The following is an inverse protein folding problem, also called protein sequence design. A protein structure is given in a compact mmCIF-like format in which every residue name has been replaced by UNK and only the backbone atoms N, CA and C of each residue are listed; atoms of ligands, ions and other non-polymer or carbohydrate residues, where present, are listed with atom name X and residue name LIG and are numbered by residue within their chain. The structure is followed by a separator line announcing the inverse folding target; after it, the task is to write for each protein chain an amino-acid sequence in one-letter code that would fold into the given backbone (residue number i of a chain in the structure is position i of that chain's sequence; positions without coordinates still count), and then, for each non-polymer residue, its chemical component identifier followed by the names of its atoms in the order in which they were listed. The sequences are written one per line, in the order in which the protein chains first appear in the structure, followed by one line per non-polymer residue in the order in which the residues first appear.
data_IF_756110073065
#
_entry.id   IF_756110073065
#
_cell.length_a   1.000
_cell.length_b   1.000
_cell.length_c   1.000
_cell.angle_alpha   90.00
_cell.angle_beta   90.00
_cell.angle_gamma   90.00
#
_symmetry.space_group_name_H-M   'P 1'
#
loop_
_entity.id
_entity.type
_entity.pdbx_description
1 polymer ?
#
# COMPACT_ATOMS: atom_id res chain seq x y z
N UNK A 1 18.85 9.21 -17.13
CA UNK A 1 18.56 10.15 -16.32
C UNK A 1 17.33 10.35 -15.13
N UNK A 2 17.26 11.31 -14.51
CA UNK A 2 16.43 10.92 -13.40
C UNK A 2 15.18 11.78 -13.62
N UNK A 3 13.68 11.28 -13.78
CA UNK A 3 12.77 12.07 -13.73
C UNK A 3 11.80 12.21 -12.14
N UNK A 4 11.93 13.89 -12.42
CA UNK A 4 11.23 13.90 -10.87
C UNK A 4 10.02 14.06 -10.84
N UNK A 5 8.53 14.25 -9.91
CA UNK A 5 7.67 14.82 -10.28
C UNK A 5 7.67 16.51 -9.51
N UNK A 6 7.26 17.51 -9.76
CA UNK A 6 6.91 18.35 -9.57
C UNK A 6 6.04 19.03 -8.49
N UNK A 7 5.97 19.15 -7.56
CA UNK A 7 5.24 19.59 -6.32
C UNK A 7 4.82 18.15 -5.91
N UNK A 8 5.39 16.65 -5.78
CA UNK A 8 5.08 15.54 -5.10
C UNK A 8 5.33 15.53 -4.00
N UNK A 9 4.98 15.24 -2.72
CA UNK A 9 5.56 15.23 -1.69
C UNK A 9 5.71 14.00 -0.80
N UNK A 10 6.77 13.15 -0.55
CA UNK A 10 6.94 12.34 0.32
C UNK A 10 6.40 12.50 1.92
N UNK A 11 5.59 11.77 2.43
CA UNK A 11 5.30 11.27 3.63
C UNK A 11 5.16 9.95 3.51
N UNK A 12 5.55 9.70 5.15
CA UNK A 12 6.00 8.32 5.28
C UNK A 12 4.67 7.66 6.07
N UNK A 13 4.44 6.72 5.55
CA UNK A 13 3.06 5.94 6.53
C UNK A 13 3.74 4.39 7.07
N UNK A 14 2.60 3.38 7.43
CA UNK A 14 2.89 2.37 8.09
C UNK A 14 3.23 1.23 7.11
N UNK A 15 2.26 1.06 5.73
CA UNK A 15 2.01 0.19 4.95
C UNK A 15 2.55 0.78 3.47
N UNK A 16 3.41 0.15 2.86
CA UNK A 16 3.96 0.74 1.33
C UNK A 16 2.95 1.00 0.78
N UNK A 17 2.25 0.15 0.66
CA UNK A 17 0.76 0.48 -1.30
C UNK A 17 -0.12 1.57 -0.62
N UNK A 18 -0.37 1.51 0.81
CA UNK A 18 -1.24 2.30 1.27
C UNK A 18 -0.44 3.63 1.35
N UNK A 19 0.20 4.16 1.90
CA UNK A 19 1.25 5.21 2.21
C UNK A 19 1.72 5.60 0.25
N UNK A 20 2.19 5.06 -0.76
CA UNK A 20 2.02 4.99 -1.92
C UNK A 20 0.85 5.49 -2.54
N UNK A 21 -0.37 4.90 -2.02
CA UNK A 21 -1.82 5.25 -2.57
C UNK A 21 -1.75 6.79 -1.91
N UNK A 22 -2.40 7.33 -0.38
CA UNK A 22 -2.49 8.02 -0.09
C UNK A 22 -1.21 9.75 -0.51
N UNK A 23 0.10 9.42 -0.86
CA UNK A 23 1.11 10.73 -1.44
C UNK A 23 0.03 10.39 -2.91
N UNK A 24 -0.37 9.95 -3.60
CA UNK A 24 -0.73 9.82 -4.87
C UNK A 24 -2.14 10.75 -4.83
N UNK A 25 -2.48 10.84 -3.87
CA UNK A 25 -4.10 11.32 -3.72
C UNK A 25 -3.82 12.53 -3.85
N UNK A 26 -2.99 12.59 -2.41
CA UNK A 26 -2.53 14.32 -1.95
C UNK A 26 -2.08 15.29 -2.88
N UNK A 27 -1.13 14.38 -3.93
CA UNK A 27 -0.72 15.42 -4.85
C UNK A 27 -1.81 15.32 -5.95
N UNK A 28 -3.01 14.90 -6.13
CA UNK A 28 -4.16 14.88 -6.77
C UNK A 28 -4.94 16.08 -6.68
N UNK A 29 -4.60 16.60 -4.72
CA UNK A 29 -5.29 17.93 -4.32
C UNK A 29 -6.30 16.74 -3.38
N UNK A 30 -6.62 15.08 -3.13
CA UNK A 30 -7.18 14.65 -2.54
C UNK A 30 -6.59 14.14 -1.07
N UNK A 31 -7.54 14.25 -0.45
CA UNK A 31 -6.34 14.17 1.20
C UNK A 31 -7.70 12.95 2.11
N UNK A 32 -6.54 11.99 2.07
CA UNK A 32 -7.09 10.61 2.98
C UNK A 32 -6.41 10.45 4.23
N UNK A 33 -6.32 9.81 4.81
CA UNK A 33 -5.65 8.96 6.06
C UNK A 33 -5.70 7.90 5.46
N UNK A 34 -4.18 7.26 5.87
CA UNK A 34 -3.73 6.16 5.44
C UNK A 34 -4.85 4.71 5.59
N UNK A 35 -5.47 4.93 6.98
CA UNK A 35 -6.35 3.64 7.35
C UNK A 35 -7.30 3.86 6.22
N UNK A 36 -7.89 5.08 5.30
CA UNK A 36 -8.86 5.31 4.67
C UNK A 36 -8.53 4.33 3.45
N UNK A 37 -6.87 4.58 3.25
CA UNK A 37 -6.34 4.04 1.88
C UNK A 37 -6.29 2.62 2.03
N UNK A 38 -6.56 2.05 3.12
CA UNK A 38 -6.14 0.66 3.19
C UNK A 38 -7.99 0.24 3.28
N UNK A 39 -9.01 0.90 4.09
CA UNK A 39 -10.12 0.30 3.61
C UNK A 39 -10.44 0.67 1.91
N UNK A 40 -10.19 1.47 1.14
CA UNK A 40 -10.11 1.25 0.05
C UNK A 40 -9.77 0.52 -1.05
N UNK A 41 -8.48 0.02 -0.24
CA UNK A 41 -7.83 -1.00 -0.85
C UNK A 41 -8.43 -2.33 -1.02
N UNK A 42 -9.32 -2.67 -0.18
CA UNK A 42 -9.79 -3.96 0.68
C UNK A 42 -9.51 -4.24 1.48
N UNK A 43 -8.57 -3.54 2.43
CA UNK A 43 -8.05 -3.97 3.80
C UNK A 43 -7.00 -4.92 3.80
N UNK A 44 -6.74 -6.41 4.57
CA UNK A 44 -6.45 -7.29 4.52
C UNK A 44 -6.32 -8.86 3.47
N UNK A 45 -5.82 -8.74 2.52
CA UNK A 45 -5.54 -9.94 1.97
C UNK A 45 -5.12 -10.79 3.09
N UNK A 46 -5.91 -12.05 3.50
CA UNK A 46 -5.71 -13.04 3.86
C UNK A 46 -5.79 -14.09 3.99
N UNK A 47 -4.87 -15.21 3.66
CA UNK A 47 -4.91 -16.74 3.17
C UNK A 47 -4.45 -17.73 3.77
N UNK A 48 -5.42 -18.65 4.52
CA UNK A 48 -5.29 -19.59 5.07
C UNK A 48 -5.01 -20.69 4.15
N UNK A 49 -3.85 -21.86 4.94
CA UNK A 49 -3.23 -22.90 3.78
C UNK A 49 -2.93 -23.55 4.57
N UNK A 50 -3.31 -24.75 4.85
CA UNK A 50 -3.07 -25.90 5.68
C UNK A 50 -3.19 -27.48 4.74
N UNK A 51 -2.05 -27.65 4.95
CA UNK A 51 -1.09 -29.47 4.10
C UNK A 51 -0.42 -29.86 4.82
N UNK A 52 -0.98 -31.23 4.47
CA UNK A 52 -0.06 -32.66 6.08
C UNK A 52 1.15 -32.87 5.80
N UNK A 53 1.69 -32.38 4.11
CA UNK A 53 3.04 -32.88 3.18
C UNK A 53 3.54 -31.65 2.76
N UNK A 54 3.41 -30.24 2.87
CA UNK A 54 4.02 -29.39 2.63
C UNK A 54 5.64 -29.20 3.27
N UNK A 55 6.84 -28.68 2.29
CA UNK A 55 7.58 -28.21 3.56
C UNK A 55 7.90 -27.20 3.65
N UNK A 56 7.00 -26.35 3.15
CA UNK A 56 6.98 -24.93 3.42
C UNK A 56 5.77 -24.49 3.04
N UNK A 57 5.22 -22.91 3.64
CA UNK A 57 4.24 -22.45 2.60
C UNK A 57 4.97 -21.47 1.96
N UNK A 58 4.41 -20.42 0.90
CA UNK A 58 4.73 -19.68 -0.68
C UNK A 58 6.56 -19.92 -0.77
N UNK A 59 6.23 -20.77 -1.94
CA UNK A 59 7.02 -20.00 -2.57
C UNK A 59 6.47 -18.89 -3.49
#
# INVERSE_FOLDING_TARGET
MRKMVSGFTHRVGVHCATTAFRNLFAYEGHYFSEDMCFGLGSGLGFTYWKDKRMPFPFV
#
